data_IF_789741755282
#
_entry.id   IF_789741755282
#
_cell.length_a   1.000
_cell.length_b   1.000
_cell.length_c   1.000
_cell.angle_alpha   90.00
_cell.angle_beta   90.00
_cell.angle_gamma   90.00
#
_symmetry.space_group_name_H-M   'P 1'
#
loop_
_entity.id
_entity.type
_entity.pdbx_description
1 polymer ?
#
# COMPACT_ATOMS: atom_id res chain seq x y z
N UNK A 1 2.98 -1.63 -17.88
CA UNK A 1 2.05 -1.12 -16.84
C UNK A 1 3.15 0.14 -16.95
N UNK A 2 2.56 1.43 -17.59
CA UNK A 2 3.21 2.63 -17.54
C UNK A 2 3.17 3.22 -16.05
N UNK A 3 4.57 3.64 -15.99
CA UNK A 3 5.17 4.48 -14.72
C UNK A 3 4.05 5.61 -14.47
N UNK A 4 3.67 5.32 -13.15
CA UNK A 4 3.06 6.57 -12.85
C UNK A 4 4.17 8.06 -12.14
N UNK A 5 3.44 8.48 -12.54
CA UNK A 5 4.74 9.96 -12.61
C UNK A 5 3.20 10.83 -11.80
N UNK A 6 3.16 11.31 -10.46
CA UNK A 6 2.51 11.99 -9.65
C UNK A 6 3.73 12.52 -8.84
N UNK A 7 2.95 13.88 -8.50
CA UNK A 7 3.60 15.02 -7.03
C UNK A 7 3.84 14.07 -6.17
N UNK A 8 4.27 14.51 -4.68
CA UNK A 8 3.85 14.53 -3.82
C UNK A 8 3.09 14.74 -3.30
N UNK A 9 2.42 15.76 -3.54
CA UNK A 9 1.39 16.71 -3.11
C UNK A 9 0.19 15.66 -3.71
N UNK A 10 0.14 15.82 -5.08
CA UNK A 10 -1.17 14.51 -5.07
C UNK A 10 -1.03 13.23 -4.91
N UNK A 11 -0.31 12.42 -4.20
CA UNK A 11 -0.15 11.31 -3.39
C UNK A 11 -0.78 11.89 -1.92
N UNK A 12 -0.32 13.13 -1.21
CA UNK A 12 -0.66 13.32 -0.13
C UNK A 12 -2.21 13.39 0.16
N UNK A 13 -2.89 13.82 -1.80
CA UNK A 13 -4.09 14.01 -0.94
C UNK A 13 -5.11 12.44 -1.66
N UNK A 14 -4.19 11.84 -2.20
CA UNK A 14 -4.92 10.30 -2.78
C UNK A 14 -4.52 9.08 -2.06
N UNK A 15 -3.83 9.32 -0.96
CA UNK A 15 -3.27 8.60 0.30
C UNK A 15 -3.41 8.49 1.45
N UNK A 16 -3.50 8.18 2.32
CA UNK A 16 -3.85 8.78 4.15
C UNK A 16 -2.21 8.79 4.33
N UNK A 17 -1.90 9.96 5.51
CA UNK A 17 -0.72 10.05 5.87
C UNK A 17 0.16 8.93 5.82
N UNK A 18 -0.09 7.28 6.66
CA UNK A 18 0.35 6.65 6.98
C UNK A 18 0.46 6.05 5.37
N UNK A 19 0.14 5.61 5.08
CA UNK A 19 0.06 5.09 3.44
C UNK A 19 1.11 5.62 2.44
N UNK A 20 1.19 7.35 2.61
CA UNK A 20 2.14 8.25 2.30
C UNK A 20 3.70 7.81 2.98
N UNK A 21 3.52 7.73 3.95
CA UNK A 21 4.91 7.83 4.80
C UNK A 21 5.16 6.75 4.39
N UNK A 22 4.67 5.34 4.66
CA UNK A 22 5.28 4.14 4.21
C UNK A 22 5.86 4.15 2.97
N UNK A 23 4.81 4.35 1.85
CA UNK A 23 5.28 4.06 0.29
C UNK A 23 6.08 5.07 -0.43
N UNK A 24 5.93 5.90 0.18
CA UNK A 24 7.19 7.25 -0.28
C UNK A 24 8.13 8.26 0.15
N UNK A 25 7.89 8.00 1.96
CA UNK A 25 9.18 8.18 2.62
C UNK A 25 9.71 7.04 3.22
N UNK A 26 9.33 6.06 2.61
CA UNK A 26 9.92 4.42 3.47
C UNK A 26 9.97 4.24 4.92
N UNK A 27 8.80 5.03 5.17
CA UNK A 27 8.47 4.88 6.82
C UNK A 27 7.83 3.05 7.08
N UNK A 28 7.88 2.67 8.35
CA UNK A 28 7.22 1.38 8.74
C UNK A 28 6.09 1.90 9.72
N UNK A 29 4.95 1.20 9.34
CA UNK A 29 3.74 1.28 10.22
C UNK A 29 4.02 0.35 11.42
N UNK A 30 3.53 0.83 12.95
CA UNK A 30 3.75 0.80 14.15
C UNK A 30 3.41 -1.55 14.05
N UNK A 31 3.72 -2.00 15.29
CA UNK A 31 3.78 -3.35 14.95
C UNK A 31 2.26 -3.32 15.41
N UNK A 32 2.00 -4.26 14.73
CA UNK A 32 0.33 -5.06 15.00
C UNK A 32 -0.36 -4.07 14.98
N UNK A 33 -0.37 -2.65 13.66
CA UNK A 33 -1.69 -2.03 13.84
C UNK A 33 -2.19 -1.92 11.92
N UNK A 34 -1.56 -2.36 11.05
CA UNK A 34 -1.83 -2.90 9.94
C UNK A 34 -2.79 -3.21 9.16
N UNK A 35 -3.71 -2.74 8.69
CA UNK A 35 -5.00 -2.68 8.00
C UNK A 35 -5.10 -4.76 8.41
N UNK A 36 -4.38 -5.13 7.24
CA UNK A 36 -4.32 -6.55 7.18
C UNK A 36 -3.32 -7.57 8.25
N UNK A 37 -2.73 -6.94 9.00
CA UNK A 37 -1.97 -7.97 9.55
C UNK A 37 -2.24 -9.30 9.91
N UNK A 38 -3.71 -9.22 10.38
CA UNK A 38 -4.34 -10.27 10.57
C UNK A 38 -5.13 -10.61 9.49
N UNK A 39 -5.48 -10.54 8.82
CA UNK A 39 -6.64 -11.12 7.48
C UNK A 39 -5.81 -12.05 6.82
N UNK A 40 -6.85 -13.21 7.02
CA UNK A 40 -7.05 -14.82 6.13
C UNK A 40 -7.87 -14.80 5.09
N UNK A 41 -8.52 -13.53 4.42
CA UNK A 41 -9.76 -13.62 3.55
C UNK A 41 -8.91 -13.94 2.62
N UNK A 42 -9.67 -14.18 1.47
CA UNK A 42 -9.25 -14.90 0.18
C UNK A 42 -9.02 -13.75 -0.37
N UNK A 43 -8.18 -13.39 -1.64
CA UNK A 43 -8.05 -12.22 -1.84
C UNK A 43 -6.88 -12.22 -2.84
N UNK A 44 -6.85 -11.01 -3.39
CA UNK A 44 -5.67 -10.44 -4.09
C UNK A 44 -4.99 -8.89 -3.20
N UNK A 45 -3.81 -9.00 -3.15
CA UNK A 45 -2.95 -8.12 -2.21
C UNK A 45 -2.81 -6.77 -3.43
N UNK A 46 -2.66 -5.72 -3.96
CA UNK A 46 -2.27 -4.44 -4.63
C UNK A 46 -1.76 -3.63 -4.17
N UNK A 47 -0.76 -2.68 -5.11
CA UNK A 47 -0.31 -1.99 -4.90
C UNK A 47 -0.71 -0.55 -4.37
N UNK A 48 -0.92 -0.07 -3.34
CA UNK A 48 -1.78 1.28 -3.33
C UNK A 48 -1.78 2.55 -3.55
N UNK A 49 -0.56 2.65 -4.52
CA UNK A 49 -0.13 3.87 -4.90
C UNK A 49 -0.03 3.42 -6.81
N UNK A 50 -0.21 2.21 -7.14
CA UNK A 50 -0.11 1.53 -8.60
C UNK A 50 -1.32 0.40 -9.41
N UNK A 51 -1.86 0.18 -8.03
CA UNK A 51 -2.94 -0.80 -8.45
C UNK A 51 -2.37 -2.07 -8.85
N UNK A 52 -0.96 -1.69 -8.82
CA UNK A 52 -0.78 -3.66 -9.52
C UNK A 52 -0.95 -4.60 -8.46
N UNK A 53 -1.19 -5.91 -9.29
CA UNK A 53 -1.22 -7.27 -7.94
C UNK A 53 0.19 -7.33 -7.48
N UNK A 54 0.40 -8.05 -6.16
CA UNK A 54 1.53 -8.35 -5.38
C UNK A 54 1.42 -9.27 -5.20
N UNK A 55 0.55 -9.71 -4.08
CA UNK A 55 0.09 -11.12 -3.53
C UNK A 55 -1.16 -11.76 -3.53
N UNK A 56 -1.18 -12.91 -3.59
CA UNK A 56 -2.13 -13.73 -3.36
C UNK A 56 -2.28 -14.20 -2.29
N UNK A 57 -3.25 -14.35 -1.37
CA UNK A 57 -4.00 -14.76 -0.23
C UNK A 57 -3.37 -16.17 0.12
N UNK A 58 -3.51 -17.28 -0.70
CA UNK A 58 -2.70 -18.38 -1.24
C UNK A 58 -1.63 -18.37 -0.35
N UNK A 59 -0.83 -17.03 -0.74
CA UNK A 59 0.97 -16.72 -0.38
C UNK A 59 0.91 -16.43 0.38
N UNK A 60 -0.02 -15.54 1.63
CA UNK A 60 0.46 -15.87 3.00
C UNK A 60 0.02 -15.84 4.29
#
# INVERSE_FOLDING_TARGET
MDKIIRTDEEWRRLLTEEQFRVCRQAGTERPFTGRYCHSHEPGLYRCICCGAPLFHSCQK
#
